data_IF_249330247855
#
_entry.id   IF_249330247855
#
_cell.length_a   1.000
_cell.length_b   1.000
_cell.length_c   1.000
_cell.angle_alpha   90.00
_cell.angle_beta   90.00
_cell.angle_gamma   90.00
#
_symmetry.space_group_name_H-M   'P 1'
#
loop_
_entity.id
_entity.type
_entity.pdbx_description
1 polymer ?
#
# COMPACT_ATOMS: atom_id res chain seq x y z
N UNK A 1 -11.22 -79.89 39.94
CA UNK A 1 -11.29 -78.58 40.73
C UNK A 1 -10.52 -77.77 40.16
N UNK A 2 -10.67 -77.02 38.61
CA UNK A 2 -10.23 -75.98 37.74
C UNK A 2 -11.70 -75.46 37.29
N UNK A 3 -12.05 -74.17 37.79
CA UNK A 3 -12.76 -73.37 37.06
C UNK A 3 -12.59 -72.00 38.20
N UNK A 4 -12.09 -70.95 38.11
CA UNK A 4 -12.03 -69.36 38.69
C UNK A 4 -10.90 -69.18 38.47
N UNK A 5 -11.15 -67.80 38.44
CA UNK A 5 -9.31 -66.84 37.31
C UNK A 5 -9.21 -66.94 36.16
N UNK A 6 -10.33 -66.74 35.20
CA UNK A 6 -10.24 -65.55 33.85
C UNK A 6 -11.36 -64.83 33.79
N UNK A 7 -11.79 -64.01 34.19
CA UNK A 7 -12.18 -62.69 34.22
C UNK A 7 -12.33 -61.35 34.81
N UNK A 8 -10.85 -60.90 34.56
CA UNK A 8 -10.86 -58.92 34.66
C UNK A 8 -9.45 -58.74 33.98
N UNK A 9 -9.15 -58.76 32.56
CA UNK A 9 -8.32 -57.77 31.71
C UNK A 9 -8.42 -57.56 30.65
N UNK A 10 -9.81 -57.60 30.57
CA UNK A 10 -10.25 -56.51 29.16
C UNK A 10 -10.87 -55.80 29.13
N UNK A 11 -11.38 -54.98 30.26
CA UNK A 11 -11.93 -53.32 30.59
C UNK A 11 -11.49 -52.65 30.25
N UNK A 12 -9.86 -52.90 30.30
CA UNK A 12 -8.79 -51.38 30.75
C UNK A 12 -8.17 -50.51 29.64
N UNK A 13 -8.23 -51.86 28.42
CA UNK A 13 -7.48 -50.74 27.18
C UNK A 13 -8.18 -50.30 26.40
N UNK A 14 -9.62 -49.89 26.29
CA UNK A 14 -10.84 -49.06 25.34
C UNK A 14 -10.45 -47.99 25.69
N UNK A 15 -10.44 -47.56 27.16
CA UNK A 15 -10.46 -46.55 28.33
C UNK A 15 -9.26 -45.47 27.36
N UNK A 16 -8.55 -46.10 27.74
CA UNK A 16 -6.96 -45.21 26.93
C UNK A 16 -6.77 -45.00 25.41
N UNK A 17 -7.11 -45.31 24.91
CA UNK A 17 -7.10 -45.12 23.44
C UNK A 17 -8.21 -44.16 22.98
N UNK A 18 -9.68 -43.93 23.41
CA UNK A 18 -10.68 -42.62 23.22
C UNK A 18 -9.78 -41.37 23.76
N UNK A 19 -9.30 -41.50 24.79
CA UNK A 19 -8.53 -40.14 25.74
C UNK A 19 -7.33 -39.80 24.62
N UNK A 20 -6.70 -40.12 24.60
CA UNK A 20 -5.32 -40.10 23.14
C UNK A 20 -5.69 -39.90 21.50
N UNK A 21 -6.76 -40.22 21.37
CA UNK A 21 -7.45 -39.52 20.12
C UNK A 21 -7.71 -37.98 19.62
N UNK A 22 -8.83 -37.72 21.22
CA UNK A 22 -9.38 -36.75 21.44
C UNK A 22 -8.39 -35.38 21.62
N UNK A 23 -7.31 -35.70 22.70
CA UNK A 23 -6.11 -35.18 23.07
C UNK A 23 -5.07 -34.95 21.52
N UNK A 24 -5.33 -35.80 20.29
CA UNK A 24 -4.87 -35.32 19.01
C UNK A 24 -5.25 -34.43 18.51
N UNK A 25 -6.77 -34.50 18.43
CA UNK A 25 -7.39 -33.51 17.69
C UNK A 25 -7.83 -32.36 18.22
N UNK A 26 -7.83 -32.00 19.71
CA UNK A 26 -7.80 -31.02 20.71
C UNK A 26 -6.41 -30.14 20.43
N UNK A 27 -5.35 -31.11 20.08
CA UNK A 27 -4.10 -30.62 19.78
C UNK A 27 -3.62 -29.46 18.48
N UNK A 28 -4.07 -30.75 17.64
CA UNK A 28 -3.93 -30.02 16.10
C UNK A 28 -5.21 -28.55 15.96
N UNK A 29 -6.40 -28.42 16.55
CA UNK A 29 -7.12 -27.58 16.21
C UNK A 29 -6.78 -26.32 17.14
N UNK A 30 -5.67 -26.50 18.12
CA UNK A 30 -5.01 -25.78 19.29
C UNK A 30 -4.24 -24.70 18.40
N UNK A 31 -3.23 -25.53 17.54
CA UNK A 31 -2.03 -25.39 16.79
C UNK A 31 -2.29 -24.60 15.37
N UNK A 32 -3.76 -25.21 14.99
CA UNK A 32 -3.98 -24.47 13.82
C UNK A 32 -4.69 -23.02 13.91
N UNK A 33 -5.58 -23.19 15.17
CA UNK A 33 -5.70 -21.49 15.48
C UNK A 33 -4.54 -20.04 16.10
N UNK A 34 -3.92 -21.12 17.10
CA UNK A 34 -2.62 -20.30 17.05
C UNK A 34 -1.87 -20.33 15.97
N UNK A 35 -1.69 -20.52 15.12
CA UNK A 35 -0.79 -20.42 13.82
C UNK A 35 -1.36 -19.70 13.15
N UNK A 36 -2.64 -19.32 13.07
CA UNK A 36 -3.94 -18.39 12.29
C UNK A 36 -4.16 -17.02 12.68
N UNK A 37 -3.63 -17.23 14.31
CA UNK A 37 -4.10 -15.93 14.94
C UNK A 37 -2.25 -15.13 14.92
N UNK A 38 -1.35 -16.19 14.61
CA UNK A 38 0.19 -15.51 14.23
C UNK A 38 0.32 -14.82 12.94
N UNK A 39 0.02 -16.14 12.21
CA UNK A 39 -0.36 -15.18 10.66
C UNK A 39 -1.13 -13.73 10.37
N UNK A 40 -2.23 -13.60 11.26
CA UNK A 40 -2.80 -12.45 10.70
C UNK A 40 -2.09 -11.25 11.94
N UNK A 41 -1.95 -11.13 12.69
CA UNK A 41 -0.98 -10.48 13.01
C UNK A 41 0.32 -10.27 12.24
N UNK A 42 0.72 -10.97 11.90
CA UNK A 42 2.15 -10.77 10.84
C UNK A 42 1.87 -9.72 9.67
N UNK A 43 0.54 -9.70 9.33
CA UNK A 43 0.14 -8.99 7.94
C UNK A 43 -0.04 -7.22 9.11
N UNK A 44 -0.53 -7.39 9.74
CA UNK A 44 -0.85 -6.05 10.75
C UNK A 44 0.25 -5.23 10.79
N UNK A 45 1.62 -5.66 11.15
CA UNK A 45 2.72 -5.20 11.33
C UNK A 45 3.63 -4.44 10.16
N UNK A 46 3.05 -4.85 8.37
CA UNK A 46 3.37 -4.71 7.03
C UNK A 46 3.38 -3.42 6.75
N UNK A 47 2.03 -2.91 7.23
CA UNK A 47 1.33 -1.46 6.86
C UNK A 47 2.01 -0.65 7.75
N UNK A 48 3.14 0.52 7.52
CA UNK A 48 3.24 2.11 8.07
C UNK A 48 2.70 2.60 7.25
N UNK A 49 2.13 3.55 8.34
CA UNK A 49 0.73 4.43 8.47
C UNK A 49 1.78 5.48 7.27
N UNK A 50 0.75 6.08 6.40
CA UNK A 50 1.13 6.69 4.88
C UNK A 50 1.47 8.26 6.24
N UNK A 51 2.70 8.66 6.22
CA UNK A 51 2.84 10.01 7.09
C UNK A 51 2.68 11.36 5.84
N UNK A 52 2.19 12.15 6.08
CA UNK A 52 1.95 12.72 4.93
C UNK A 52 2.83 14.36 5.10
N UNK A 53 3.54 14.88 3.87
CA UNK A 53 4.64 15.92 4.02
C UNK A 53 4.05 16.90 4.86
N UNK A 54 2.67 17.46 4.73
CA UNK A 54 1.59 18.47 5.46
C UNK A 54 0.87 17.96 6.33
N UNK A 55 0.87 18.27 7.41
CA UNK A 55 -0.16 17.62 8.63
C UNK A 55 -1.59 18.68 8.29
N UNK A 56 -2.55 17.76 8.41
CA UNK A 56 -3.91 18.66 8.60
C UNK A 56 -3.93 19.89 9.83
N UNK A 57 -3.23 19.84 10.83
CA UNK A 57 -3.06 21.17 11.70
C UNK A 57 -1.98 21.96 11.22
N UNK A 58 -1.28 21.96 10.32
CA UNK A 58 -0.45 22.90 9.52
C UNK A 58 -0.77 23.49 8.43
N UNK A 59 -1.85 22.64 7.90
CA UNK A 59 -2.73 23.70 6.64
C UNK A 59 -3.59 24.27 6.84
N UNK A 60 -4.56 23.74 8.37
CA UNK A 60 -5.56 24.91 8.85
C UNK A 60 -4.93 26.01 9.91
N UNK A 61 -3.85 25.77 10.31
CA UNK A 61 -3.36 27.22 11.39
C UNK A 61 -1.99 27.89 10.39
N UNK A 62 -1.73 27.68 9.02
CA UNK A 62 -0.80 28.21 7.97
C UNK A 62 0.17 29.09 9.04
N UNK A 63 0.09 30.43 9.74
CA UNK A 63 0.53 31.67 9.88
C UNK A 63 1.49 30.68 11.52
N UNK A 64 0.66 29.96 12.26
CA UNK A 64 1.24 29.75 13.36
C UNK A 64 2.25 28.54 12.91
N UNK A 65 1.94 27.51 12.13
CA UNK A 65 3.28 26.44 11.51
C UNK A 65 4.16 27.38 10.25
N UNK A 66 4.26 28.33 10.05
CA UNK A 66 4.85 29.44 9.15
C UNK A 66 6.51 28.40 8.89
N UNK A 67 7.16 28.49 10.48
CA UNK A 67 8.40 27.77 10.46
C UNK A 67 8.87 26.16 9.61
N UNK A 68 7.75 25.18 9.64
CA UNK A 68 6.83 24.25 9.25
C UNK A 68 7.22 24.24 7.70
N UNK A 69 6.84 25.55 6.99
CA UNK A 69 6.52 25.65 5.40
C UNK A 69 8.11 26.04 5.42
N UNK A 70 8.78 26.63 5.98
CA UNK A 70 10.20 27.26 5.68
C UNK A 70 11.09 26.17 5.35
N UNK A 71 10.71 24.91 6.26
CA UNK A 71 11.82 24.30 6.62
C UNK A 71 11.57 22.78 5.82
N UNK A 72 9.96 22.79 5.21
CA UNK A 72 9.79 21.59 4.30
C UNK A 72 9.79 21.69 2.89
N UNK A 73 9.82 23.15 2.70
CA UNK A 73 9.96 23.89 1.38
C UNK A 73 11.49 24.15 0.85
N UNK A 74 11.90 23.63 -0.08
CA UNK A 74 12.94 24.29 -0.77
C UNK A 74 12.60 25.92 -1.37
N UNK A 75 13.15 26.48 -0.76
CA UNK A 75 12.37 28.07 -1.67
C UNK A 75 13.81 28.89 -2.54
N UNK A 76 13.20 28.50 -3.72
CA UNK A 76 14.39 29.00 -5.10
C UNK A 76 13.55 30.41 -5.92
N UNK A 77 14.72 31.44 -5.86
CA UNK A 77 14.63 32.29 -6.66
C UNK A 77 14.88 32.72 -7.97
N UNK A 78 13.98 32.91 -8.84
CA UNK A 78 14.32 33.33 -10.40
C UNK A 78 13.64 34.21 -11.09
N UNK A 79 14.19 34.58 -12.28
CA UNK A 79 14.02 35.93 -12.63
C UNK A 79 12.10 35.28 -13.69
N UNK A 80 12.21 34.13 -14.21
CA UNK A 80 10.80 33.76 -14.96
C UNK A 80 11.20 32.36 -14.83
N UNK A 81 10.14 31.52 -14.54
CA UNK A 81 9.66 30.05 -14.70
C UNK A 81 8.68 29.66 -15.77
N UNK A 82 10.04 28.98 -16.56
CA UNK A 82 9.59 28.52 -18.04
C UNK A 82 8.43 27.37 -18.08
N UNK A 83 7.48 27.26 -18.57
CA UNK A 83 7.36 25.79 -18.63
C UNK A 83 7.46 24.88 -19.83
N UNK A 84 8.09 23.87 -19.31
CA UNK A 84 8.58 22.84 -19.98
C UNK A 84 7.14 21.66 -20.30
N UNK A 85 6.82 22.22 -21.57
CA UNK A 85 5.93 21.08 -22.52
C UNK A 85 6.83 19.47 -22.32
N UNK A 86 6.75 18.87 -21.21
CA UNK A 86 7.40 17.34 -21.72
C UNK A 86 6.42 16.54 -20.38
N UNK A 87 6.11 15.22 -21.32
CA UNK A 87 5.51 13.87 -20.89
C UNK A 87 5.53 13.61 -19.74
N UNK A 88 6.57 13.66 -18.70
CA UNK A 88 6.76 13.56 -17.83
C UNK A 88 6.48 15.14 -16.80
N UNK A 89 5.69 15.64 -16.88
CA UNK A 89 5.46 16.74 -16.29
C UNK A 89 3.74 17.44 -16.67
N UNK A 90 3.25 17.79 -15.52
CA UNK A 90 1.92 18.76 -15.33
C UNK A 90 1.94 19.39 -14.95
N UNK A 91 1.35 20.39 -15.64
CA UNK A 91 1.09 22.07 -14.97
C UNK A 91 -0.64 22.02 -15.06
N UNK A 92 -0.49 22.50 -13.47
CA UNK A 92 -2.08 23.08 -13.18
C UNK A 92 -2.15 24.73 -12.85
N UNK A 93 -2.81 25.24 -13.48
CA UNK A 93 -2.84 27.10 -13.14
C UNK A 93 -3.69 27.38 -12.38
N UNK A 94 -3.61 27.68 -10.81
CA UNK A 94 -4.22 28.97 -10.50
C UNK A 94 -4.29 30.16 -10.13
N UNK A 95 -3.71 30.95 -11.09
CA UNK A 95 -3.71 32.35 -11.11
C UNK A 95 -2.87 32.70 -10.33
N UNK A 96 -3.44 34.36 -10.50
CA UNK A 96 -2.34 35.29 -9.51
C UNK A 96 -3.01 35.55 -7.93
N UNK A 97 -2.72 35.32 -6.76
CA UNK A 97 -3.22 35.72 -5.42
C UNK A 97 -4.14 34.44 -5.13
N UNK A 98 -4.85 33.44 -5.89
CA UNK A 98 -5.97 32.71 -6.12
C UNK A 98 -5.24 31.02 -5.55
N UNK A 99 -6.15 29.86 -5.13
CA UNK A 99 -5.73 28.37 -4.75
C UNK A 99 -6.59 28.02 -6.00
N UNK A 100 -7.87 28.48 -6.15
CA UNK A 100 -8.74 27.69 -7.36
C UNK A 100 -7.57 26.92 -8.83
N UNK A 101 -7.74 26.03 -8.89
CA UNK A 101 -7.00 25.27 -10.25
C UNK A 101 -7.90 25.22 -11.14
N UNK A 102 -7.54 26.24 -12.13
CA UNK A 102 -8.68 26.42 -13.31
C UNK A 102 -8.51 25.41 -14.26
N UNK A 103 -7.46 24.29 -14.81
CA UNK A 103 -7.48 23.62 -16.03
C UNK A 103 -6.97 22.41 -15.09
N UNK A 104 -7.75 21.10 -15.30
CA UNK A 104 -7.85 19.95 -14.70
C UNK A 104 -7.66 18.69 -15.48
N UNK A 105 -7.68 19.62 -16.72
CA UNK A 105 -7.41 18.28 -18.03
C UNK A 105 -6.03 17.80 -18.38
N UNK A 106 -4.98 18.28 -17.90
CA UNK A 106 -3.59 18.15 -17.69
C UNK A 106 -3.37 17.03 -16.75
N UNK A 107 -4.26 16.55 -16.26
CA UNK A 107 -4.18 15.30 -15.30
C UNK A 107 -4.47 14.11 -16.14
N UNK A 108 -4.98 14.64 -17.06
CA UNK A 108 -5.91 13.48 -17.67
C UNK A 108 -4.70 12.23 -18.56
N UNK A 109 -3.50 13.79 -18.70
CA UNK A 109 -2.38 12.89 -19.48
C UNK A 109 -1.47 11.78 -18.44
N UNK A 110 -1.62 12.02 -17.42
CA UNK A 110 -0.92 10.77 -16.55
C UNK A 110 -1.35 9.46 -16.60
N UNK A 111 -0.67 8.89 -17.18
CA UNK A 111 -0.11 7.19 -17.23
C UNK A 111 -0.66 6.97 -15.83
N UNK A 112 -1.51 5.41 -15.95
CA UNK A 112 -1.51 5.19 -14.38
C UNK A 112 -0.70 4.22 -14.03
N UNK A 113 0.48 4.13 -14.30
CA UNK A 113 1.82 3.95 -14.24
C UNK A 113 2.97 4.73 -13.50
N UNK A 114 2.50 6.43 -13.62
CA UNK A 114 3.51 7.04 -13.17
C UNK A 114 3.23 7.32 -11.35
N UNK A 115 4.96 7.56 -11.12
CA UNK A 115 4.59 8.31 -9.87
C UNK A 115 5.49 9.52 -9.69
N UNK A 116 4.53 10.49 -8.70
CA UNK A 116 5.03 12.23 -8.82
C UNK A 116 6.64 11.78 -7.58
N UNK A 117 7.46 12.87 -8.24
CA UNK A 117 8.71 12.78 -7.55
C UNK A 117 8.57 14.31 -7.48
N UNK A 118 8.53 15.17 -7.76
CA UNK A 118 8.65 16.68 -7.60
C UNK A 118 7.25 17.33 -7.67
N UNK A 119 7.12 18.65 -6.56
CA UNK A 119 5.81 19.66 -6.89
C UNK A 119 6.76 21.26 -6.78
N UNK A 120 6.87 21.48 -7.50
CA UNK A 120 6.83 22.88 -7.38
C UNK A 120 5.28 23.88 -7.65
N UNK A 121 5.87 24.57 -6.58
CA UNK A 121 4.46 25.63 -6.45
C UNK A 121 5.23 27.33 -6.79
N UNK A 122 4.60 27.49 -7.84
CA UNK A 122 4.85 28.87 -8.31
C UNK A 122 4.57 30.15 -8.01
N UNK A 123 4.98 31.03 -7.40
CA UNK A 123 4.86 32.51 -7.38
C UNK A 123 5.29 33.46 -7.50
N UNK A 124 4.58 34.89 -7.94
CA UNK A 124 5.41 36.14 -8.02
C UNK A 124 6.24 36.24 -6.59
N UNK A 125 6.96 36.81 -6.52
CA UNK A 125 7.88 37.77 -5.76
C UNK A 125 7.45 38.81 -5.82
N UNK A 126 6.16 39.27 -5.55
CA UNK A 126 5.95 40.73 -5.26
C UNK A 126 4.50 40.62 -4.59
N UNK A 127 4.33 41.46 -3.56
CA UNK A 127 5.73 42.52 -3.64
C UNK A 127 6.63 42.14 -2.29
N UNK A 128 7.55 43.17 -2.79
CA UNK A 128 8.86 42.61 -2.34
C UNK A 128 9.18 42.27 -0.65
N UNK A 129 8.33 42.81 -0.12
CA UNK A 129 8.22 42.61 1.54
C UNK A 129 6.84 41.61 1.69
N UNK A 130 7.13 40.81 2.58
CA UNK A 130 5.86 39.75 3.14
C UNK A 130 4.65 40.61 3.53
N UNK A 131 5.67 41.66 4.31
CA UNK A 131 4.54 42.70 4.79
C UNK A 131 3.61 43.47 3.88
N UNK A 132 3.77 43.58 2.75
CA UNK A 132 3.06 44.25 2.09
C UNK A 132 2.06 43.33 1.11
N UNK A 133 2.01 42.04 1.45
CA UNK A 133 1.11 40.97 0.91
C UNK A 133 -0.09 41.72 1.36
N UNK A 134 -0.99 41.78 0.65
CA UNK A 134 -2.61 41.76 0.89
C UNK A 134 -3.17 40.53 1.12
N UNK A 135 -2.70 39.49 0.79
CA UNK A 135 -2.99 38.00 0.85
C UNK A 135 -1.97 37.54 1.65
N UNK A 136 -2.21 37.04 2.62
CA UNK A 136 -0.91 36.40 3.63
C UNK A 136 -0.33 35.60 2.91
N UNK A 137 1.21 35.23 2.52
CA UNK A 137 2.20 34.08 1.89
C UNK A 137 1.74 32.98 2.33
N UNK A 138 1.47 32.93 3.94
CA UNK A 138 1.24 31.04 4.43
C UNK A 138 0.05 30.62 4.33
N UNK A 139 -0.97 31.55 4.21
CA UNK A 139 -2.40 31.37 4.37
C UNK A 139 -2.70 30.84 2.36
N UNK A 140 -2.37 32.04 1.86
CA UNK A 140 -2.08 31.36 0.08
C UNK A 140 -1.78 30.29 -0.27
N UNK A 141 -0.02 30.01 0.23
CA UNK A 141 0.22 28.90 -0.06
C UNK A 141 -0.76 27.26 0.71
N UNK A 142 -1.26 27.68 2.19
CA UNK A 142 -1.34 26.50 2.49
C UNK A 142 -3.07 26.27 1.63
N UNK A 143 -3.81 26.97 1.50
CA UNK A 143 -4.81 27.32 0.11
C UNK A 143 -4.55 26.45 -1.15
N UNK A 144 -3.06 26.64 -1.63
CA UNK A 144 -3.21 26.09 -2.75
C UNK A 144 -2.75 24.68 -2.85
N UNK A 145 -2.05 23.99 -1.86
CA UNK A 145 -1.81 22.79 -1.26
C UNK A 145 -3.11 21.90 -0.74
N UNK A 146 -3.94 22.51 -0.10
CA UNK A 146 -5.23 21.84 0.44
C UNK A 146 -6.15 21.36 -1.47
N UNK A 147 -5.84 22.53 -2.58
CA UNK A 147 -6.66 22.38 -3.70
C UNK A 147 -5.88 21.63 -4.58
N UNK A 148 -5.16 21.08 -4.33
CA UNK A 148 -3.96 20.29 -4.69
C UNK A 148 -4.17 18.92 -4.29
N UNK A 149 -4.17 19.18 -2.96
CA UNK A 149 -4.32 17.71 -1.88
C UNK A 149 -6.03 17.19 -2.63
N UNK A 150 -7.07 17.77 -2.52
CA UNK A 150 -8.09 17.47 -3.09
C UNK A 150 -7.95 17.03 -4.49
N UNK A 151 -7.75 16.90 -5.37
CA UNK A 151 -7.03 16.48 -6.52
C UNK A 151 -6.57 15.25 -6.87
N UNK A 152 -5.64 15.06 -6.06
CA UNK A 152 -4.57 14.00 -5.67
C UNK A 152 -3.88 14.07 -4.25
N UNK A 153 -4.55 12.93 -3.33
CA UNK A 153 -4.40 13.44 -1.97
C UNK A 153 -2.51 12.65 -2.27
N UNK A 154 -2.33 11.78 -3.09
CA UNK A 154 -0.94 11.03 -3.06
C UNK A 154 0.25 11.95 -3.33
N UNK A 155 -0.39 13.29 -3.81
CA UNK A 155 1.01 14.34 -3.86
C UNK A 155 1.52 14.92 -2.60
N UNK A 156 0.41 15.05 -1.31
CA UNK A 156 1.08 14.87 -0.14
C UNK A 156 2.04 13.61 0.55
N UNK A 157 3.01 13.57 -0.13
CA UNK A 157 3.88 12.58 0.29
C UNK A 157 5.28 13.32 0.65
N UNK A 158 6.30 12.79 1.77
CA UNK A 158 7.25 12.94 2.35
C UNK A 158 8.48 12.27 0.92
N UNK A 159 8.03 11.69 -0.01
CA UNK A 159 8.79 10.94 -0.50
C UNK A 159 8.81 11.83 -2.36
N UNK A 160 8.13 13.15 -2.04
CA UNK A 160 8.25 13.67 -2.97
C UNK A 160 9.41 15.18 -2.73
N UNK A 161 10.20 15.34 -4.11
CA UNK A 161 11.12 16.84 -3.62
C UNK A 161 9.78 18.08 -3.99
N UNK A 162 9.57 18.80 -2.84
CA UNK A 162 9.09 20.12 -2.83
C UNK A 162 9.85 21.29 -3.09
N UNK A 163 9.51 22.28 -4.13
CA UNK A 163 10.31 23.28 -4.27
C UNK A 163 8.80 24.27 -4.03
N UNK A 164 9.22 25.88 -3.88
CA UNK A 164 8.68 27.12 -3.97
C UNK A 164 9.54 27.76 -4.60
N UNK A 165 9.15 28.53 -6.12
CA UNK A 165 9.45 28.98 -7.30
C UNK A 165 9.17 30.93 -7.03
N UNK A 166 9.76 31.43 -6.28
CA UNK A 166 9.36 32.66 -6.54
C UNK A 166 10.14 33.63 -7.59
N UNK A 167 9.25 33.86 -8.94
CA UNK A 167 9.56 34.67 -9.79
C UNK A 167 9.67 36.11 -9.69
N UNK A 168 10.98 36.56 -10.13
CA UNK A 168 11.70 38.07 -9.65
C UNK A 168 11.09 39.03 -11.33
N UNK A 169 10.55 38.26 -12.08
CA UNK A 169 11.29 39.34 -13.10
C UNK A 169 9.09 39.99 -13.49
N UNK A 170 9.67 41.00 -11.83
CA UNK A 170 8.35 41.96 -12.27
C UNK A 170 8.54 43.18 -11.58
N UNK A 171 7.81 44.39 -11.76
CA UNK A 171 8.45 45.64 -10.74
C UNK A 171 6.81 46.20 -10.53
N UNK A 172 5.54 45.52 -10.83
CA UNK A 172 4.84 46.50 -10.41
C UNK A 172 3.54 44.96 -10.05
N UNK A 173 2.21 45.63 -9.46
CA UNK A 173 1.29 44.62 -9.63
C UNK A 173 0.75 43.87 -10.85
N UNK A 174 0.81 44.92 -11.59
CA UNK A 174 0.04 44.32 -12.89
C UNK A 174 1.50 43.20 -14.21
N UNK A 175 2.56 43.34 -14.15
CA UNK A 175 3.61 42.69 -14.49
C UNK A 175 3.21 41.02 -13.73
N UNK A 176 3.25 41.58 -12.23
CA UNK A 176 3.22 40.41 -11.27
C UNK A 176 2.09 39.32 -11.43
N UNK A 177 0.63 40.02 -11.91
CA UNK A 177 -0.37 39.31 -12.50
C UNK A 177 -0.21 38.36 -13.70
N UNK A 178 0.61 38.83 -14.53
CA UNK A 178 1.11 38.41 -15.92
C UNK A 178 1.79 37.09 -15.51
N UNK A 179 2.70 36.71 -14.84
CA UNK A 179 3.82 36.34 -14.39
C UNK A 179 3.03 34.96 -14.23
N UNK A 180 3.24 33.45 -14.52
CA UNK A 180 2.84 32.39 -14.26
C UNK A 180 2.69 31.61 -12.63
N UNK A 181 1.36 31.28 -12.59
CA UNK A 181 1.24 31.48 -10.83
C UNK A 181 0.23 29.92 -11.17
N UNK A 182 1.12 29.13 -10.63
CA UNK A 182 0.69 27.40 -10.74
C UNK A 182 1.36 26.41 -9.75
N UNK A 183 1.21 25.33 -9.86
CA UNK A 183 1.74 23.76 -9.96
C UNK A 183 2.51 23.36 -10.79
N UNK A 184 3.72 22.93 -10.72
CA UNK A 184 4.58 21.62 -11.84
C UNK A 184 4.68 20.90 -10.90
N UNK A 185 4.52 19.43 -11.81
CA UNK A 185 4.40 18.64 -10.73
C UNK A 185 5.26 17.16 -12.02
N UNK A 186 6.33 16.79 -11.20
CA UNK A 186 6.75 15.89 -12.25
C UNK A 186 6.88 14.46 -12.04
N UNK A 187 7.18 13.95 -12.82
CA UNK A 187 6.60 12.37 -12.84
C UNK A 187 7.59 11.35 -13.35
N UNK A 188 7.90 10.04 -12.97
CA UNK A 188 8.62 9.20 -13.13
C UNK A 188 7.53 7.77 -13.55
N UNK A 189 7.85 7.88 -14.67
CA UNK A 189 7.71 6.48 -15.74
C UNK A 189 7.83 5.20 -14.47
N UNK A 190 6.90 4.45 -14.21
CA UNK A 190 7.20 3.15 -13.66
C UNK A 190 7.35 2.03 -14.42
N UNK A 191 8.57 1.56 -14.84
CA UNK A 191 8.76 0.71 -15.64
C UNK A 191 8.28 -0.65 -14.84
N UNK A 192 7.57 -1.10 -15.00
CA UNK A 192 7.60 -2.86 -14.23
C UNK A 192 8.16 -3.57 -15.45
N UNK A 193 9.26 -3.70 -14.58
CA UNK A 193 10.52 -5.30 -15.02
C UNK A 193 9.45 -6.32 -15.15
N UNK A 194 8.52 -6.72 -16.15
CA UNK A 194 8.41 -7.78 -16.37
C UNK A 194 8.97 -8.84 -15.41
N UNK A 195 8.67 -9.40 -14.76
CA UNK A 195 8.93 -10.59 -13.53
C UNK A 195 8.82 -11.75 -14.76
N UNK A 196 9.98 -11.87 -15.50
CA UNK A 196 9.96 -13.39 -16.44
C UNK A 196 9.40 -13.90 -15.60
N UNK A 197 8.55 -14.95 -15.59
CA UNK A 197 8.05 -15.97 -15.00
C UNK A 197 8.97 -17.12 -14.66
N UNK A 198 9.53 -17.60 -13.71
CA UNK A 198 10.73 -18.30 -13.26
C UNK A 198 10.27 -19.38 -14.00
N UNK A 199 10.65 -19.80 -15.14
CA UNK A 199 10.80 -21.18 -15.55
C UNK A 199 11.24 -22.16 -14.94
N UNK A 200 10.49 -22.98 -13.62
CA UNK A 200 10.78 -23.82 -12.71
C UNK A 200 10.85 -24.75 -14.10
N UNK A 201 12.37 -25.19 -13.98
CA UNK A 201 12.44 -26.77 -14.98
C UNK A 201 11.34 -27.46 -14.20
N UNK A 202 10.45 -28.00 -15.08
CA UNK A 202 9.47 -29.54 -14.26
C UNK A 202 10.54 -30.01 -13.40
N UNK A 203 10.50 -30.00 -12.31
CA UNK A 203 11.76 -30.95 -11.60
C UNK A 203 10.93 -32.67 -11.31
N UNK A 204 11.89 -33.23 -12.26
CA UNK A 204 11.40 -34.46 -12.76
C UNK A 204 11.47 -35.08 -10.96
N UNK A 205 10.38 -35.86 -10.52
CA UNK A 205 10.39 -36.50 -9.67
C UNK A 205 10.64 -38.00 -9.89
N UNK A 206 12.02 -38.36 -9.75
CA UNK A 206 11.91 -40.02 -10.21
C UNK A 206 10.77 -40.52 -9.28
N UNK A 207 9.59 -41.20 -9.44
CA UNK A 207 8.66 -41.62 -8.52
C UNK A 207 9.66 -42.84 -8.14
N UNK A 208 10.45 -43.73 -8.61
CA UNK A 208 11.33 -44.62 -8.49
C UNK A 208 12.50 -43.98 -6.69
N UNK A 209 12.43 -43.25 -6.72
CA UNK A 209 13.02 -42.63 -5.62
C UNK A 209 11.97 -42.73 -4.43
N UNK A 210 10.54 -41.61 -4.67
CA UNK A 210 9.93 -41.53 -3.43
C UNK A 210 8.87 -43.34 -3.48
N UNK A 211 8.64 -44.07 -4.31
CA UNK A 211 8.37 -45.66 -4.53
C UNK A 211 9.32 -46.10 -2.99
N UNK A 212 10.77 -45.93 -3.68
CA UNK A 212 11.82 -46.62 -2.34
C UNK A 212 11.64 -46.12 -1.14
N UNK A 213 11.34 -45.05 -0.80
CA UNK A 213 11.39 -44.42 0.33
C UNK A 213 9.57 -44.65 0.96
N UNK A 214 8.74 -45.03 0.61
CA UNK A 214 7.47 -45.52 1.07
C UNK A 214 7.50 -46.89 1.07
N UNK A 215 8.54 -47.82 0.27
CA UNK A 215 8.27 -48.90 0.67
C UNK A 215 9.57 -49.45 1.55
N UNK A 216 9.97 -48.66 2.28
CA UNK A 216 11.15 -48.29 3.69
C UNK A 216 10.25 -48.37 4.83
N UNK A 217 8.95 -47.68 4.47
CA UNK A 217 8.02 -47.65 5.59
C UNK A 217 7.23 -48.49 5.43
N UNK A 218 6.51 -49.36 4.36
CA UNK A 218 5.82 -50.35 4.72
C UNK A 218 5.67 -51.40 4.71
N UNK A 219 7.16 -51.54 4.76
CA UNK A 219 7.71 -53.00 5.65
C UNK A 219 7.09 -53.14 7.26
N UNK A 220 6.92 -51.58 7.69
CA UNK A 220 6.27 -52.16 9.08
C UNK A 220 4.48 -51.61 8.79
N UNK A 221 3.35 -52.06 9.24
CA UNK A 221 2.11 -52.69 9.41
C UNK A 221 1.18 -52.61 7.92
N UNK A 222 1.50 -54.15 7.67
CA UNK A 222 -0.61 -54.21 7.30
C UNK A 222 -1.07 -54.32 8.09
N UNK A 223 -1.73 -53.28 7.90
CA UNK A 223 -2.98 -53.11 9.16
C UNK A 223 -4.47 -52.37 8.59
N UNK A 224 -5.24 -53.28 7.77
CA UNK A 224 -6.31 -53.01 7.36
C UNK A 224 -6.82 -51.74 6.44
N UNK A 225 -7.40 -52.27 5.44
CA UNK A 225 -8.33 -52.04 4.37
C UNK A 225 -9.56 -51.63 5.26
N UNK A 226 -10.76 -50.68 4.32
CA UNK A 226 -12.34 -51.29 4.16
C UNK A 226 -12.74 -49.56 4.84
N UNK A 227 -12.81 -48.93 3.63
CA UNK A 227 -14.48 -48.57 4.12
C UNK A 227 -14.51 -47.33 2.50
N UNK A 228 -15.93 -47.52 2.13
CA UNK A 228 -16.11 -47.25 0.90
C UNK A 228 -16.67 -45.77 1.30
N UNK A 229 -16.18 -44.77 0.06
CA UNK A 229 -16.11 -43.57 -0.07
C UNK A 229 -17.60 -43.25 -0.78
N UNK A 230 -18.77 -42.22 -0.23
CA UNK A 230 -20.02 -41.89 -0.92
C UNK A 230 -19.91 -40.69 -1.94
N UNK A 231 -19.89 -40.40 -3.16
CA UNK A 231 -19.54 -39.46 -4.19
C UNK A 231 -20.49 -38.01 -4.16
N UNK A 232 -21.54 -38.63 -3.30
CA UNK A 232 -22.86 -37.54 -3.12
C UNK A 232 -21.85 -36.29 -2.54
N UNK A 233 -20.62 -36.25 -1.48
CA UNK A 233 -20.08 -35.22 -1.45
C UNK A 233 -19.58 -34.66 -1.91
N UNK A 234 -18.84 -35.15 -3.22
CA UNK A 234 -17.61 -34.22 -4.03
C UNK A 234 -18.62 -33.25 -4.91
N UNK A 235 -20.05 -33.57 -5.74
CA UNK A 235 -20.64 -32.25 -6.05
C UNK A 235 -21.10 -31.42 -5.30
N UNK A 236 -21.24 -31.44 -4.19
CA UNK A 236 -21.94 -30.15 -3.28
C UNK A 236 -20.71 -29.28 -3.00
N UNK A 237 -19.10 -29.95 -3.84
CA UNK A 237 -18.11 -28.46 -3.00
C UNK A 237 -18.08 -27.94 -4.46
N UNK A 238 -18.13 -28.54 -5.70
CA UNK A 238 -17.84 -27.98 -6.80
C UNK A 238 -18.94 -27.28 -7.69
N UNK A 239 -20.46 -27.40 -7.08
CA UNK A 239 -21.21 -26.42 -7.55
C UNK A 239 -22.00 -25.68 -6.27
N UNK A 240 -21.65 -24.68 -5.66
CA UNK A 240 -22.61 -24.51 -4.10
C UNK A 240 -23.74 -23.50 -5.20
N UNK A 241 -24.78 -23.89 -5.09
CA UNK A 241 -26.16 -23.24 -5.96
C UNK A 241 -26.83 -21.81 -5.10
N UNK A 242 -26.13 -21.00 -4.57
CA UNK A 242 -26.60 -19.58 -4.34
C UNK A 242 -25.74 -18.22 -4.84
N UNK A 243 -25.94 -18.31 -6.37
CA UNK A 243 -26.01 -16.80 -6.75
C UNK A 243 -26.70 -16.59 -8.30
N UNK A 244 -28.49 -16.51 -7.96
CA UNK A 244 -28.88 -15.95 -8.64
C UNK A 244 -30.29 -16.20 -7.48
#
# INVERSE_FOLDING_TARGET
>A
MIFWVLNNLVVNKRFTNITNSKFFEMSRLLFITTFSLLLISAQAFSQRPFEPMFSDEMLKNPIANSTLFDNNIDVQYVDLYHIRDHEDMVILMNGYATSIINDKSSLERLSRNAKPTSVDIIFTHYPLKKEDWITNYYELLASRLVELFTIDPLLNSKTIKWRLIMQTSCRNAQEAQNLFHGVAIGYEMIHFSYIRPVSLKPFHVDMNEGIRWLTTQSASTDFLASNNYDDSSIEEILYPQSIY
#
